data_IF_538467258952
#
_entry.id   IF_538467258952
#
_cell.length_a   1.000
_cell.length_b   1.000
_cell.length_c   1.000
_cell.angle_alpha   90.00
_cell.angle_beta   90.00
_cell.angle_gamma   90.00
#
_symmetry.space_group_name_H-M   'P 1'
#
loop_
_entity.id
_entity.type
_entity.pdbx_description
1 polymer ?
#
# COMPACT_ATOMS: atom_id res chain seq x y z
N UNK A 1 1.28 -13.09 9.17
CA UNK A 1 2.38 -12.61 8.15
C UNK A 1 2.75 -11.75 7.37
N UNK A 2 1.63 -10.48 7.74
CA UNK A 2 1.43 -8.99 7.15
C UNK A 2 2.27 -8.75 8.22
N UNK A 3 1.85 -8.68 9.49
CA UNK A 3 2.69 -7.95 10.36
C UNK A 3 4.63 -7.96 10.82
N UNK A 4 4.55 -9.26 10.26
CA UNK A 4 5.80 -9.52 9.80
C UNK A 4 6.81 -9.10 9.03
N UNK A 5 5.92 -8.72 7.83
CA UNK A 5 6.42 -8.32 6.96
C UNK A 5 6.53 -6.75 6.82
N UNK A 6 5.66 -5.99 7.80
CA UNK A 6 6.06 -4.56 8.24
C UNK A 6 6.65 -4.76 9.16
N UNK A 7 7.20 -5.28 10.06
CA UNK A 7 7.78 -5.43 11.32
C UNK A 7 9.19 -5.64 10.40
N UNK A 8 9.75 -6.16 9.15
CA UNK A 8 11.06 -6.81 8.47
C UNK A 8 11.31 -5.18 8.07
N UNK A 9 9.55 -4.77 6.78
CA UNK A 9 10.19 -3.38 6.52
C UNK A 9 10.66 -2.62 7.41
N UNK A 10 10.24 -1.99 8.37
CA UNK A 10 10.29 -1.00 9.45
C UNK A 10 11.51 -1.32 10.27
N UNK A 11 12.41 -2.41 10.42
CA UNK A 11 13.58 -2.83 10.85
C UNK A 11 14.26 -2.57 9.46
N UNK A 12 14.37 -2.17 8.37
CA UNK A 12 15.33 -1.55 7.34
C UNK A 12 14.38 -0.08 7.24
N UNK A 13 14.60 0.72 7.78
CA UNK A 13 14.00 1.83 7.78
C UNK A 13 13.23 2.24 6.66
N UNK A 14 12.88 0.86 5.93
CA UNK A 14 11.80 1.15 4.55
C UNK A 14 9.97 1.51 5.33
N UNK A 15 10.03 3.03 4.41
CA UNK A 15 8.44 3.78 5.30
C UNK A 15 7.49 2.54 4.76
N UNK A 16 6.73 2.48 5.82
CA UNK A 16 5.45 1.67 5.43
C UNK A 16 3.87 2.50 5.53
N UNK A 17 3.19 2.57 4.59
CA UNK A 17 1.75 3.15 4.39
C UNK A 17 0.94 1.56 4.73
N UNK A 18 -0.12 1.49 5.75
CA UNK A 18 -1.07 0.69 6.26
C UNK A 18 -2.22 1.47 6.34
N UNK A 19 -3.59 0.64 5.23
CA UNK A 19 -3.98 0.91 4.78
C UNK A 19 -5.28 -0.35 4.67
N UNK A 20 -4.77 -1.08 5.37
CA UNK A 20 -5.52 -2.72 5.03
C UNK A 20 -6.84 -2.86 5.94
N UNK A 21 -6.91 -1.96 7.12
CA UNK A 21 -8.07 -2.39 8.07
C UNK A 21 -8.78 -1.02 8.14
N UNK A 22 -10.02 -1.44 9.53
CA UNK A 22 -10.96 -0.60 9.77
C UNK A 22 -10.53 0.59 10.35
N UNK A 23 -9.88 0.28 11.77
CA UNK A 23 -9.60 0.66 12.73
C UNK A 23 -8.19 1.41 13.13
N UNK A 24 -7.54 2.51 12.99
CA UNK A 24 -5.89 2.63 13.30
C UNK A 24 -5.89 2.17 14.41
N UNK A 25 -6.33 1.99 15.36
CA UNK A 25 -6.01 2.15 17.25
C UNK A 25 -5.75 0.62 17.21
N UNK A 26 -7.26 -0.20 16.70
CA UNK A 26 -6.80 -1.80 16.48
C UNK A 26 -5.40 -2.06 15.62
N UNK A 27 -5.31 -1.59 14.77
CA UNK A 27 -3.82 -2.34 14.08
C UNK A 27 -2.85 -1.37 14.81
N UNK A 28 -2.53 -0.88 15.36
CA UNK A 28 -1.52 -0.47 16.43
C UNK A 28 -1.36 -1.20 17.27
N UNK A 29 -2.66 -2.04 18.42
CA UNK A 29 -2.12 -2.86 19.17
C UNK A 29 -2.20 -3.66 18.86
N UNK A 30 -2.42 -4.29 17.08
CA UNK A 30 -1.86 -5.70 17.12
C UNK A 30 -0.62 -5.72 16.08
N UNK A 31 0.08 -4.32 16.27
CA UNK A 31 1.66 -4.36 15.86
C UNK A 31 2.04 -4.36 16.90
N UNK A 32 1.87 -3.90 17.95
CA UNK A 32 2.10 -4.07 19.58
C UNK A 32 2.45 -5.02 20.00
N UNK A 33 1.58 -6.24 19.76
CA UNK A 33 1.19 -7.71 20.09
C UNK A 33 2.10 -8.21 19.11
N UNK A 34 2.97 -7.88 18.24
CA UNK A 34 3.58 -8.54 17.03
C UNK A 34 5.04 -8.10 17.15
N UNK A 35 5.25 -7.29 18.25
CA UNK A 35 6.46 -6.80 19.07
C UNK A 35 7.04 -5.64 18.15
N UNK A 36 6.52 -4.94 17.56
CA UNK A 36 6.44 -3.47 16.32
C UNK A 36 5.98 -2.39 17.90
N UNK A 37 7.00 -1.18 17.85
CA UNK A 37 6.84 -0.25 18.32
C UNK A 37 6.43 1.18 17.38
N UNK A 38 4.94 0.94 17.18
CA UNK A 38 3.96 1.59 16.23
C UNK A 38 4.37 3.00 15.95
N UNK A 39 4.40 3.22 17.69
CA UNK A 39 4.22 4.73 17.92
C UNK A 39 5.45 5.24 17.57
N UNK A 40 6.68 4.63 17.61
CA UNK A 40 7.67 5.06 17.21
C UNK A 40 8.09 5.63 15.76
N UNK A 41 7.95 4.56 15.32
CA UNK A 41 7.75 4.49 13.48
C UNK A 41 6.62 5.46 12.97
N UNK A 42 5.47 5.53 13.71
CA UNK A 42 4.99 6.72 13.68
C UNK A 42 5.61 8.41 13.61
N UNK A 43 6.12 8.78 14.68
CA UNK A 43 6.33 9.75 15.27
C UNK A 43 7.66 10.20 14.37
N UNK A 44 8.34 9.15 14.07
CA UNK A 44 9.82 9.29 12.79
C UNK A 44 9.02 9.57 11.25
N UNK A 45 8.06 9.13 11.05
CA UNK A 45 7.19 9.43 10.11
C UNK A 45 7.28 8.56 8.73
N UNK A 46 8.19 7.15 9.53
CA UNK A 46 8.19 5.99 8.66
C UNK A 46 6.71 5.06 8.64
N UNK A 47 6.77 4.95 9.71
CA UNK A 47 4.79 4.78 9.18
C UNK A 47 3.34 5.43 9.61
N UNK A 48 3.00 5.25 8.54
CA UNK A 48 1.75 5.67 8.12
C UNK A 48 0.49 4.91 8.30
N UNK A 49 -0.44 5.05 9.09
CA UNK A 49 -1.32 4.15 9.29
C UNK A 49 -2.90 5.12 8.92
N UNK A 50 -3.61 4.33 7.98
CA UNK A 50 -4.69 5.04 7.27
C UNK A 50 -5.72 4.06 7.75
N UNK A 51 -6.91 4.63 8.20
CA UNK A 51 -8.27 4.28 8.77
C UNK A 51 -8.91 3.94 7.39
N UNK A 52 -10.01 3.00 7.46
CA UNK A 52 -10.53 2.95 5.84
C UNK A 52 -11.55 4.03 5.74
N UNK A 53 -12.05 4.82 6.50
CA UNK A 53 -12.69 6.17 6.19
C UNK A 53 -11.47 7.14 5.57
N UNK A 54 -10.62 6.92 6.31
CA UNK A 54 -9.73 8.15 5.40
C UNK A 54 -8.92 7.33 4.18
N UNK A 55 -9.14 6.24 3.94
CA UNK A 55 -8.91 5.38 2.62
C UNK A 55 -9.94 5.33 1.86
N UNK A 56 -11.04 5.36 1.52
CA UNK A 56 -12.36 5.05 1.11
C UNK A 56 -12.19 7.13 0.28
N UNK A 57 -12.10 8.17 1.43
CA UNK A 57 -12.38 9.35 1.48
C UNK A 57 -11.38 9.58 -0.02
N UNK A 58 -9.78 9.16 0.50
CA UNK A 58 -8.93 9.20 -0.71
C UNK A 58 -8.96 8.85 -2.26
N UNK A 59 -9.97 7.66 -1.87
CA UNK A 59 -10.11 6.66 -2.85
C UNK A 59 -11.53 7.30 -3.96
N UNK A 60 -12.31 8.20 -3.25
CA UNK A 60 -13.39 8.88 -3.80
C UNK A 60 -13.15 10.16 -4.54
N UNK A 61 -11.86 10.73 -4.13
CA UNK A 61 -11.49 11.77 -4.56
C UNK A 61 -9.84 11.63 -6.04
N UNK A 62 -10.46 10.20 -6.25
CA UNK A 62 -9.20 9.98 -7.32
C UNK A 62 -10.47 9.90 -8.76
N UNK A 63 -9.44 11.44 -9.33
CA UNK A 63 -9.92 11.04 -10.72
C UNK A 63 -9.31 10.26 -11.56
N UNK A 64 -9.85 9.01 -12.45
CA UNK A 64 -8.99 8.15 -13.02
C UNK A 64 -7.73 9.16 -14.14
N UNK A 65 -7.96 10.40 -14.46
CA UNK A 65 -7.25 11.05 -14.94
C UNK A 65 -5.81 11.46 -14.54
N UNK A 66 -5.91 11.81 -13.22
CA UNK A 66 -5.38 12.09 -12.47
C UNK A 66 -4.64 11.69 -10.73
N UNK A 67 -5.43 11.14 -9.94
CA UNK A 67 -5.17 10.23 -9.12
C UNK A 67 -4.45 10.99 -8.13
N UNK A 68 -4.46 12.37 -7.80
CA UNK A 68 -3.91 13.28 -7.42
C UNK A 68 -3.74 13.15 -5.54
N UNK A 69 -5.21 12.61 -4.95
CA UNK A 69 -4.69 13.04 -3.44
C UNK A 69 -4.03 11.43 -2.79
N UNK A 70 -4.17 10.13 -3.44
CA UNK A 70 -3.23 9.22 -3.34
C UNK A 70 -2.07 9.20 -3.15
N UNK A 71 -1.56 9.69 -5.16
CA UNK A 71 -0.28 10.18 -5.28
C UNK A 71 0.12 11.15 -4.46
N UNK A 72 -0.36 12.05 -4.00
CA UNK A 72 0.01 13.19 -2.77
C UNK A 72 0.39 12.60 -1.45
N UNK A 73 -0.09 11.69 -0.77
CA UNK A 73 -0.21 10.98 0.44
C UNK A 73 1.08 9.64 0.29
N UNK A 74 0.97 9.68 -1.16
CA UNK A 74 2.61 8.48 -1.19
C UNK A 74 3.83 9.53 -1.16
N UNK A 75 4.12 10.48 -2.09
CA UNK A 75 5.18 11.61 -2.15
C UNK A 75 5.13 12.41 -0.61
N UNK A 76 4.32 12.62 -0.07
CA UNK A 76 4.50 13.10 1.42
C UNK A 76 5.38 12.37 2.56
N UNK A 77 4.39 10.52 2.11
CA UNK A 77 5.62 9.92 2.84
C UNK A 77 6.52 9.92 3.01
N UNK A 78 7.12 9.62 1.47
CA UNK A 78 8.48 9.05 0.73
C UNK A 78 9.11 10.65 1.65
N UNK A 79 8.70 11.87 1.39
CA UNK A 79 9.08 12.64 1.60
C UNK A 79 9.53 13.30 3.36
N UNK A 80 8.45 12.74 4.18
CA UNK A 80 8.08 12.64 5.32
C UNK A 80 9.61 11.78 6.64
N UNK A 81 9.78 10.72 5.74
CA UNK A 81 10.38 9.43 5.74
C UNK A 81 11.45 9.97 5.31
N UNK A 82 12.09 10.79 4.83
CA UNK A 82 13.39 10.55 4.05
C UNK A 82 14.27 9.84 3.20
N UNK A 83 12.75 9.01 2.87
CA UNK A 83 13.21 7.42 2.24
C UNK A 83 14.59 7.28 1.12
N UNK A 84 15.02 6.60 1.06
CA UNK A 84 16.29 6.62 0.50
C UNK A 84 16.26 5.08 -1.03
N UNK A 85 15.30 3.94 -0.26
CA UNK A 85 15.37 2.69 -0.24
C UNK A 85 14.04 2.09 -1.12
N UNK A 86 13.28 2.10 0.13
CA UNK A 86 12.42 1.51 -0.56
C UNK A 86 10.51 1.76 -0.10
N UNK A 87 9.29 1.98 -0.05
CA UNK A 87 8.31 2.36 0.07
C UNK A 87 7.46 0.96 0.15
N UNK A 88 6.91 0.33 1.47
CA UNK A 88 5.71 -0.89 1.39
C UNK A 88 4.53 -0.15 1.28
N UNK A 89 3.52 -0.60 0.57
CA UNK A 89 2.01 -0.27 1.28
C UNK A 89 1.35 -1.42 0.68
N UNK A 90 0.42 -1.44 1.90
CA UNK A 90 -0.39 -2.47 2.13
C UNK A 90 -1.65 -2.01 1.94
N UNK A 91 -2.94 -2.15 1.39
CA UNK A 91 -4.37 -1.53 1.05
C UNK A 91 -4.87 -2.51 1.24
N UNK A 92 -5.87 -2.04 1.62
CA UNK A 92 -7.76 -3.11 1.31
C UNK A 92 -7.86 -2.61 0.06
N UNK A 93 -8.44 -3.53 -0.93
CA UNK A 93 -8.55 -3.28 -2.54
C UNK A 93 -10.43 -3.12 -2.31
N UNK A 94 -11.11 -3.50 -1.33
CA UNK A 94 -13.07 -3.54 -1.57
C UNK A 94 -13.42 -2.32 -1.93
N UNK A 95 -12.55 -1.20 -1.70
CA UNK A 95 -13.36 0.40 -1.95
C UNK A 95 -12.39 1.01 -3.39
N UNK A 96 -11.74 -0.01 -4.14
CA UNK A 96 -11.10 0.45 -5.56
C UNK A 96 -12.25 -0.44 -6.37
N UNK A 97 -12.62 0.64 -6.98
CA UNK A 97 -13.26 0.30 -8.24
C UNK A 97 -12.20 -0.79 -9.06
N UNK A 98 -12.69 -1.75 -9.87
CA UNK A 98 -11.73 -2.40 -10.79
C UNK A 98 -10.76 -1.99 -11.80
N UNK A 99 -11.35 -0.99 -12.15
CA UNK A 99 -10.86 -0.11 -13.18
C UNK A 99 -9.43 1.33 -12.51
N UNK A 100 -9.94 1.61 -11.61
CA UNK A 100 -9.13 2.54 -10.48
C UNK A 100 -7.98 1.64 -9.82
N UNK A 101 -8.36 0.62 -9.53
CA UNK A 101 -7.36 -0.41 -8.57
C UNK A 101 -6.23 -0.73 -10.15
N UNK A 102 -6.39 -1.42 -11.33
CA UNK A 102 -5.74 -1.80 -12.53
C UNK A 102 -4.69 -0.29 -12.52
N UNK A 103 -5.29 0.79 -12.90
CA UNK A 103 -4.54 2.43 -13.11
C UNK A 103 -3.75 2.69 -12.11
N UNK A 104 -3.87 2.49 -10.87
CA UNK A 104 -3.68 2.65 -9.55
C UNK A 104 -1.68 1.70 -9.56
N UNK A 105 -2.39 0.51 -9.47
CA UNK A 105 -1.16 -0.23 -10.00
C UNK A 105 -0.19 -0.73 -10.96
N UNK A 106 -0.66 0.31 -12.50
CA UNK A 106 0.05 0.82 -13.65
C UNK A 106 0.88 1.72 -12.96
N UNK A 107 0.01 2.89 -12.18
CA UNK A 107 1.17 4.06 -12.06
C UNK A 107 2.16 3.76 -10.86
N UNK A 108 2.05 3.05 -9.42
CA UNK A 108 2.96 2.29 -9.20
C UNK A 108 3.71 1.60 -9.90
N UNK A 109 3.84 0.77 -10.80
CA UNK A 109 4.86 0.43 -11.62
C UNK A 109 5.44 1.39 -12.25
N UNK A 110 5.39 2.72 -12.43
CA UNK A 110 5.83 3.52 -13.19
C UNK A 110 6.63 4.40 -12.27
N UNK A 111 6.61 3.70 -10.93
CA UNK A 111 7.61 4.25 -10.25
C UNK A 111 6.80 5.74 -9.49
N UNK A 112 6.63 6.50 -8.53
CA UNK A 112 6.26 7.19 -7.40
C UNK A 112 7.66 7.68 -7.31
N UNK A 113 8.01 9.01 -7.63
CA UNK A 113 9.30 9.40 -7.15
C UNK A 113 10.39 8.43 -7.23
N UNK A 114 11.30 7.77 -8.10
CA UNK A 114 12.35 7.01 -7.69
C UNK A 114 12.56 5.84 -7.14
N UNK A 115 11.66 5.57 -6.32
CA UNK A 115 11.85 4.49 -5.52
C UNK A 115 10.91 3.29 -5.90
N UNK A 116 11.24 1.89 -5.81
CA UNK A 116 11.21 1.32 -5.50
C UNK A 116 9.63 0.66 -4.26
N UNK A 117 8.27 0.41 -4.72
CA UNK A 117 7.36 0.35 -3.86
C UNK A 117 6.65 -1.16 -4.29
N UNK A 118 6.89 -1.58 -3.34
CA UNK A 118 6.53 -2.81 -2.57
C UNK A 118 5.00 -2.81 -2.41
N UNK A 119 4.02 -3.14 -3.14
CA UNK A 119 2.68 -2.97 -2.45
C UNK A 119 1.84 -5.27 -2.56
N UNK A 120 1.32 -4.44 -1.25
CA UNK A 120 0.22 -5.47 -1.03
C UNK A 120 -1.27 -5.31 -0.59
N UNK A 121 -1.23 -6.22 -1.69
CA UNK A 121 -3.05 -5.90 -2.34
C UNK A 121 -3.83 -6.75 -1.17
N UNK A 122 -4.48 -6.37 -0.55
CA UNK A 122 -5.63 -7.31 0.54
C UNK A 122 -7.13 -7.35 0.22
N UNK A 123 -7.27 -8.52 -1.08
CA UNK A 123 -8.35 -8.58 -1.56
C UNK A 123 -9.25 -9.33 -0.45
N UNK A 124 -10.65 -8.80 -0.20
CA UNK A 124 -11.90 -9.27 0.02
C UNK A 124 -12.25 -10.77 -0.48
N UNK A 125 -11.98 -12.20 0.31
CA UNK A 125 -12.56 -13.38 -0.18
C UNK A 125 -13.55 -13.61 -0.86
N UNK A 126 -15.00 -12.99 -0.49
CA UNK A 126 -16.17 -12.50 -1.32
C UNK A 126 -15.59 -11.55 -3.07
N UNK A 127 -14.39 -10.89 -3.09
CA UNK A 127 -14.09 -9.85 -4.35
C UNK A 127 -14.01 -11.09 -5.06
N UNK A 128 -12.93 -12.14 -4.56
CA UNK A 128 -11.85 -13.16 -5.99
C UNK A 128 -13.15 -14.10 -5.75
N UNK A 129 -14.19 -14.34 -5.56
CA UNK A 129 -14.80 -15.40 -6.00
C UNK A 129 -15.92 -15.10 -6.90
N UNK A 130 -15.84 -13.40 -7.18
CA UNK A 130 -16.85 -13.19 -8.09
C UNK A 130 -16.09 -12.63 -9.74
N UNK A 131 -14.78 -12.65 -9.42
CA UNK A 131 -14.17 -12.00 -10.67
C UNK A 131 -14.11 -12.93 -11.73
N UNK A 132 -14.32 -12.84 -13.27
CA UNK A 132 -13.80 -13.70 -14.37
C UNK A 132 -12.23 -14.31 -13.88
N UNK A 133 -11.97 -15.02 -15.12
CA UNK A 133 -10.67 -15.71 -15.36
C UNK A 133 -9.72 -14.73 -16.08
N UNK A 134 -10.14 -13.36 -16.90
CA UNK A 134 -9.60 -12.56 -17.47
C UNK A 134 -9.19 -11.76 -16.41
N UNK A 135 -9.91 -10.95 -15.16
CA UNK A 135 -9.77 -10.51 -14.25
C UNK A 135 -8.67 -10.64 -13.17
N UNK A 136 -8.90 -12.29 -12.86
CA UNK A 136 -7.96 -12.75 -12.57
C UNK A 136 -6.59 -12.47 -13.48
N UNK A 137 -6.44 -12.95 -14.01
CA UNK A 137 -5.56 -12.75 -14.99
C UNK A 137 -4.96 -11.06 -15.04
N UNK A 138 -5.26 -10.06 -15.20
CA UNK A 138 -5.07 -8.86 -14.73
C UNK A 138 -4.27 -8.50 -13.86
N UNK A 139 -5.27 -8.78 -12.44
CA UNK A 139 -4.51 -8.67 -11.37
C UNK A 139 -3.07 -9.41 -11.63
N UNK A 140 -2.76 -10.67 -11.21
CA UNK A 140 -1.69 -11.43 -11.35
C UNK A 140 -0.65 -10.85 -12.44
N UNK A 141 -0.94 -10.46 -13.36
CA UNK A 141 -0.16 -9.67 -14.72
C UNK A 141 0.34 -8.69 -14.04
N UNK A 142 -0.57 -7.55 -13.28
CA UNK A 142 0.13 -6.63 -12.53
C UNK A 142 0.38 -6.93 -11.41
N UNK A 143 1.16 -7.71 -10.52
CA UNK A 143 1.95 -8.23 -9.56
C UNK A 143 3.09 -8.66 -10.05
N UNK A 144 3.05 -9.58 -11.21
CA UNK A 144 4.32 -10.23 -11.96
C UNK A 144 4.97 -9.73 -12.26
N UNK A 145 4.48 -8.20 -13.10
CA UNK A 145 5.59 -7.45 -13.86
C UNK A 145 6.63 -6.59 -12.67
N UNK A 146 5.92 -6.74 -11.31
CA UNK A 146 6.59 -6.01 -10.29
C UNK A 146 8.11 -6.61 -9.85
N UNK A 147 7.87 -7.88 -9.98
CA UNK A 147 8.82 -8.95 -9.70
C UNK A 147 10.16 -9.12 -10.45
N UNK A 148 10.25 -8.77 -11.56
CA UNK A 148 11.05 -9.15 -13.05
C UNK A 148 11.84 -8.07 -12.77
N UNK A 149 11.28 -6.60 -12.64
CA UNK A 149 12.10 -5.52 -12.41
C UNK A 149 13.01 -4.73 -11.64
N UNK A 150 12.30 -5.28 -10.57
CA UNK A 150 12.89 -5.07 -9.11
C UNK A 150 13.98 -6.36 -8.78
N UNK A 151 14.58 -6.73 -9.27
CA UNK A 151 15.87 -7.60 -9.45
C UNK A 151 17.17 -6.76 -10.71
N UNK A 152 16.65 -6.44 -11.26
CA UNK A 152 17.46 -5.61 -12.33
C UNK A 152 18.15 -4.69 -12.23
N UNK A 153 17.56 -3.50 -10.89
CA UNK A 153 18.48 -2.51 -10.45
C UNK A 153 18.85 -3.24 -9.07
#
# INVERSE_FOLDING_TARGET
MLYLKVKESLSKDHPVIYAAEADANSVIRKMVNAGIEAENFIEKGILKIIDAQTAKQLKAQINLESMDPWYQTICKTIKQAKAKNRLLIICRTEDFEQAKLLKFEEMVDRGIASLPIELICCYPTKWLTKLDLSSIIGILNAHTLYTERSLNT
#
